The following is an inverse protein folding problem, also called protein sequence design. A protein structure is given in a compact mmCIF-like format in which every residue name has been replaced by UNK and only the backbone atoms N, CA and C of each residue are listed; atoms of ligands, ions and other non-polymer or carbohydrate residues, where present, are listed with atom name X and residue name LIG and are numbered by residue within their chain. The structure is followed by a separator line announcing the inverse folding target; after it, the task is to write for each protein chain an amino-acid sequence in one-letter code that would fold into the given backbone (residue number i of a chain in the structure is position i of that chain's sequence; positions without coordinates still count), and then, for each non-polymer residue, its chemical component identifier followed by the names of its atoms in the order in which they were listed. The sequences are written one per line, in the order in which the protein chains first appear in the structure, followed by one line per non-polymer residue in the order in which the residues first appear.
data_IF_693525940022
#
_entry.id   IF_693525940022
#
_cell.length_a   1.000
_cell.length_b   1.000
_cell.length_c   1.000
_cell.angle_alpha   90.00
_cell.angle_beta   90.00
_cell.angle_gamma   90.00
#
_symmetry.space_group_name_H-M   'P 1'
#
loop_
_entity.id
_entity.type
_entity.pdbx_description
1 polymer ?
#
# COMPACT_ATOMS: atom_id res chain seq x y z
N UNK A 1 11.11 11.98 17.28
CA UNK A 1 12.25 12.74 16.83
C UNK A 1 11.21 14.21 16.35
N UNK A 2 11.94 15.64 16.61
CA UNK A 2 11.47 16.44 16.38
C UNK A 2 10.95 17.01 15.33
N UNK A 3 11.45 16.40 13.98
CA UNK A 3 10.74 16.61 12.83
C UNK A 3 9.63 16.09 11.99
N UNK A 4 9.94 15.10 12.84
CA UNK A 4 8.24 14.00 11.65
C UNK A 4 6.71 14.98 12.12
N UNK A 5 6.41 15.51 13.01
CA UNK A 5 5.63 16.13 12.81
C UNK A 5 5.51 17.62 12.07
N UNK A 6 6.38 18.30 11.84
CA UNK A 6 6.70 19.29 11.12
C UNK A 6 6.32 18.98 9.32
N UNK A 7 7.26 17.72 9.23
CA UNK A 7 7.75 17.43 7.69
C UNK A 7 5.75 16.86 7.34
N UNK A 8 5.19 16.42 8.30
CA UNK A 8 3.99 15.90 8.19
C UNK A 8 2.87 16.86 7.87
N UNK A 9 2.97 18.09 8.87
CA UNK A 9 2.37 19.28 8.77
C UNK A 9 2.34 20.06 7.29
N UNK A 10 4.28 20.14 6.67
CA UNK A 10 4.47 20.30 5.47
C UNK A 10 3.78 20.14 4.46
N UNK A 11 3.40 17.98 4.23
CA UNK A 11 3.22 17.71 3.15
C UNK A 11 1.76 17.70 3.23
N UNK A 12 0.92 17.66 4.30
CA UNK A 12 -0.34 18.22 4.19
C UNK A 12 -0.37 19.83 3.74
N UNK A 13 0.51 20.66 3.68
CA UNK A 13 0.15 21.79 3.02
C UNK A 13 0.12 21.68 1.39
N UNK A 14 1.03 21.16 1.29
CA UNK A 14 1.84 20.72 -0.41
C UNK A 14 0.36 20.06 -1.01
N UNK A 15 -0.53 19.48 -0.27
CA UNK A 15 -1.12 18.37 -0.72
C UNK A 15 -2.26 18.78 -1.22
N UNK A 16 -2.78 20.00 0.30
CA UNK A 16 -4.14 20.55 -0.35
C UNK A 16 -4.09 21.73 -0.69
N UNK A 17 -2.59 22.94 -0.86
CA UNK A 17 -2.76 23.26 -2.47
C UNK A 17 -2.69 22.95 -3.60
N UNK A 18 -1.73 21.28 -3.68
CA UNK A 18 -2.23 20.61 -5.12
C UNK A 18 -3.81 20.83 -5.44
N UNK A 19 -4.36 20.48 -4.68
CA UNK A 19 -5.89 20.30 -4.44
C UNK A 19 -6.57 21.86 -5.12
N UNK A 20 -6.40 22.77 -4.30
CA UNK A 20 -6.91 24.04 -4.76
C UNK A 20 -6.72 24.53 -6.35
N UNK A 21 -5.40 24.61 -6.05
CA UNK A 21 -4.64 24.45 -7.60
C UNK A 21 -5.36 23.73 -8.37
N UNK A 22 -6.08 23.05 -8.37
CA UNK A 22 -6.98 21.42 -9.82
C UNK A 22 -5.73 21.10 -9.80
N UNK A 23 -4.78 20.80 -9.85
CA UNK A 23 -3.43 20.51 -10.20
C UNK A 23 -3.33 18.75 -10.16
N UNK A 24 -3.72 18.62 -8.55
CA UNK A 24 -3.98 16.93 -8.27
C UNK A 24 -5.73 17.00 -7.84
N UNK A 25 -6.31 15.26 -8.55
CA UNK A 25 -7.52 15.34 -8.30
C UNK A 25 -7.89 14.06 -7.89
N UNK A 26 -7.54 14.09 -6.57
CA UNK A 26 -7.51 12.67 -5.78
C UNK A 26 -9.56 12.02 -5.76
N UNK A 27 -9.12 10.87 -6.20
CA UNK A 27 -10.40 10.42 -7.17
C UNK A 27 -10.73 9.00 -6.26
N UNK A 28 -10.04 8.42 -5.55
CA UNK A 28 -9.62 6.82 -5.15
C UNK A 28 -8.36 6.73 -4.07
N UNK A 29 -8.54 6.01 -2.53
CA UNK A 29 -7.07 5.09 -2.65
C UNK A 29 -7.42 3.49 -3.04
N UNK A 30 -6.09 3.60 -3.78
CA UNK A 30 -5.65 2.06 -3.80
C UNK A 30 -6.43 1.15 -2.89
N UNK A 31 -7.52 0.43 -2.61
CA UNK A 31 -6.77 -0.84 -1.70
C UNK A 31 -6.57 -2.11 -3.00
N UNK A 32 -5.57 -2.72 -2.66
CA UNK A 32 -4.84 -3.78 -3.11
C UNK A 32 -5.34 -5.11 -2.69
N UNK A 33 -5.90 -6.23 -3.34
CA UNK A 33 -6.92 -7.00 -2.87
C UNK A 33 -5.90 -7.97 -3.50
N UNK A 34 -5.00 -9.35 -2.58
CA UNK A 34 -4.85 -10.42 -3.20
C UNK A 34 -5.71 -11.75 -3.42
N UNK A 35 -5.69 -12.26 -4.68
CA UNK A 35 -6.30 -13.83 -5.08
C UNK A 35 -5.38 -14.23 -5.26
N UNK A 36 -4.92 -14.78 -4.02
CA UNK A 36 -3.77 -16.07 -4.03
C UNK A 36 -4.25 -17.65 -4.80
N UNK A 37 -3.46 -17.94 -5.45
CA UNK A 37 -3.53 -19.12 -6.48
C UNK A 37 -3.99 -20.37 -4.89
N UNK A 38 -5.69 -21.23 -5.32
CA UNK A 38 -6.14 -22.04 -4.46
C UNK A 38 -4.50 -23.14 -3.62
N UNK A 39 -4.26 -23.11 -2.55
CA UNK A 39 -3.24 -23.70 -1.98
C UNK A 39 -2.16 -23.03 -1.85
N UNK A 40 -2.27 -21.74 -2.15
CA UNK A 40 -0.98 -20.71 -2.04
C UNK A 40 -1.04 -19.59 -0.70
N UNK A 41 -0.39 -19.82 0.33
CA UNK A 41 -0.67 -19.31 1.64
C UNK A 41 0.59 -18.42 2.04
N UNK A 42 0.59 -17.27 2.63
CA UNK A 42 1.47 -16.35 3.02
C UNK A 42 1.82 -15.29 2.27
N UNK A 43 1.57 -15.12 1.14
CA UNK A 43 1.61 -13.98 0.26
C UNK A 43 1.52 -12.94 0.56
N UNK A 44 2.12 -11.45 0.69
CA UNK A 44 1.69 -10.44 1.50
C UNK A 44 1.79 -9.27 -0.08
N UNK A 45 1.34 -8.21 0.45
CA UNK A 45 1.49 -7.35 -0.42
C UNK A 45 2.36 -6.11 0.58
N UNK A 46 3.37 -5.66 -0.46
CA UNK A 46 3.75 -4.63 -0.36
C UNK A 46 2.98 -3.15 -0.03
N UNK A 47 3.18 -2.16 0.95
CA UNK A 47 2.70 -0.63 0.53
C UNK A 47 3.04 -0.11 -0.93
N UNK A 48 3.74 -0.44 -1.46
CA UNK A 48 4.28 -0.41 -2.49
C UNK A 48 3.76 -1.08 -4.30
N UNK A 49 2.05 -1.78 -3.43
CA UNK A 49 1.99 -2.90 -4.71
C UNK A 49 2.55 -3.94 -5.22
N UNK A 50 3.46 -4.12 -5.05
CA UNK A 50 4.32 -5.72 -5.12
C UNK A 50 3.57 -7.02 -3.96
N UNK A 51 4.02 -7.95 -4.97
CA UNK A 51 3.77 -9.27 -4.44
C UNK A 51 5.06 -9.78 -3.23
N UNK A 52 5.14 -9.54 -1.73
CA UNK A 52 6.05 -10.56 -1.54
C UNK A 52 5.68 -11.88 -1.03
N UNK A 53 6.90 -13.05 -1.42
CA UNK A 53 6.92 -14.34 -1.31
C UNK A 53 7.75 -15.03 -0.16
N UNK A 54 8.11 -14.22 0.56
CA UNK A 54 9.12 -14.78 1.51
C UNK A 54 8.74 -15.27 2.40
N UNK A 55 7.56 -15.32 2.67
CA UNK A 55 6.74 -16.36 3.82
C UNK A 55 5.79 -17.24 2.82
N UNK A 56 5.87 -17.10 1.58
CA UNK A 56 5.12 -18.21 1.02
C UNK A 56 5.22 -19.53 0.88
N UNK A 57 4.11 -20.22 0.80
CA UNK A 57 4.08 -21.91 1.15
C UNK A 57 3.15 -22.59 0.46
N UNK A 58 3.10 -23.71 0.29
CA UNK A 58 1.96 -24.65 -0.19
C UNK A 58 1.94 -25.67 0.73
N UNK A 59 0.51 -26.16 0.96
CA UNK A 59 0.18 -27.55 2.30
C UNK A 59 0.58 -28.65 1.50
N UNK A 60 0.91 -29.49 2.38
CA UNK A 60 1.00 -30.84 1.82
C UNK A 60 0.32 -31.76 1.09
N UNK A 61 0.46 -32.13 0.03
CA UNK A 61 -0.34 -33.11 -0.82
C UNK A 61 -1.23 -33.74 0.33
N UNK A 62 -2.50 -33.70 -0.71
CA UNK A 62 -3.65 -35.28 -0.35
C UNK A 62 -2.94 -36.09 -0.35
N UNK A 63 -2.81 -37.32 0.51
CA UNK A 63 -2.71 -38.51 -0.03
C UNK A 63 -3.82 -39.15 -0.73
#
# INVERSE_FOLDING_TARGET
MPDEENRFNALKAVFSQLMADATLTPLFNYHYRISAPPGVNGVRLTPRGWFEFTEAWLPAPSQ
#
